data_IF_581349739335
#
_entry.id   IF_581349739335
#
_cell.length_a   1.000
_cell.length_b   1.000
_cell.length_c   1.000
_cell.angle_alpha   90.00
_cell.angle_beta   90.00
_cell.angle_gamma   90.00
#
_symmetry.space_group_name_H-M   'P 1'
#
loop_
_entity.id
_entity.type
_entity.pdbx_description
1 polymer ?
#
# COMPACT_ATOMS: atom_id res chain seq x y z
N UNK A 1 -0.45 2.35 -14.84
CA UNK A 1 0.15 0.58 -14.62
C UNK A 1 -0.67 0.29 -15.86
N UNK A 2 0.63 0.26 -17.24
CA UNK A 2 0.31 -0.22 -18.25
C UNK A 2 1.69 -0.65 -18.64
N UNK A 3 1.50 -2.08 -19.46
CA UNK A 3 2.52 -2.76 -20.34
C UNK A 3 2.70 -1.67 -21.57
N UNK A 4 2.77 -0.90 -21.42
CA UNK A 4 3.18 -0.23 -22.49
C UNK A 4 1.67 0.01 -23.59
N UNK A 5 0.88 -0.25 -23.47
CA UNK A 5 -0.45 -0.20 -23.96
C UNK A 5 -0.68 -1.64 -25.00
N UNK A 6 0.04 -2.62 -24.67
CA UNK A 6 0.26 -3.88 -25.72
C UNK A 6 -0.93 -4.28 -24.91
N UNK A 7 -1.83 -4.66 -26.32
CA UNK A 7 -3.27 -5.17 -25.98
C UNK A 7 -2.69 -6.34 -25.83
N UNK A 8 -2.01 -7.06 -25.70
CA UNK A 8 -2.00 -8.80 -25.24
C UNK A 8 -2.33 -9.01 -23.46
N UNK A 9 -1.60 -7.62 -23.52
CA UNK A 9 -1.77 -7.55 -22.03
C UNK A 9 -2.76 -6.86 -20.91
N UNK A 10 -3.49 -5.81 -21.82
CA UNK A 10 -4.19 -4.70 -21.13
C UNK A 10 -4.87 -4.53 -22.05
N UNK A 11 -5.51 -3.19 -22.35
CA UNK A 11 -6.31 -2.74 -23.56
C UNK A 11 -8.07 -3.41 -23.04
N UNK A 12 -7.97 -4.11 -22.07
CA UNK A 12 -9.80 -5.18 -22.01
C UNK A 12 -10.90 -4.33 -22.95
N UNK A 13 -11.38 -5.05 -23.16
CA UNK A 13 -12.43 -4.55 -23.82
C UNK A 13 -13.73 -4.40 -22.90
N UNK A 14 -14.88 -3.26 -22.44
CA UNK A 14 -15.84 -3.41 -21.78
C UNK A 14 -16.75 -3.63 -22.94
N UNK A 15 -17.77 -4.76 -22.70
CA UNK A 15 -19.02 -4.80 -23.15
C UNK A 15 -19.90 -3.23 -22.57
N UNK A 16 -20.75 -2.96 -23.63
CA UNK A 16 -21.25 -1.66 -23.46
C UNK A 16 -22.68 -2.18 -22.56
N UNK A 17 -23.04 -1.81 -21.68
CA UNK A 17 -23.67 -1.71 -20.63
C UNK A 17 -25.49 -1.95 -21.29
N UNK A 18 -25.79 -0.98 -22.38
CA UNK A 18 -26.79 -1.44 -23.07
C UNK A 18 -26.89 -2.91 -24.22
N UNK A 19 -26.16 -3.63 -23.99
CA UNK A 19 -25.95 -4.81 -24.91
C UNK A 19 -26.63 -5.86 -24.02
N UNK A 20 -27.72 -6.63 -24.61
CA UNK A 20 -28.42 -7.26 -23.81
C UNK A 20 -27.34 -8.84 -23.24
N UNK A 21 -26.29 -9.12 -23.52
CA UNK A 21 -25.70 -9.84 -23.45
C UNK A 21 -24.65 -9.40 -22.05
N UNK A 22 -24.94 -8.30 -21.74
CA UNK A 22 -24.28 -7.48 -20.19
C UNK A 22 -24.90 -8.11 -19.27
N UNK A 23 -26.36 -8.61 -19.27
CA UNK A 23 -27.11 -8.93 -18.66
C UNK A 23 -26.95 -10.51 -18.33
N UNK A 24 -27.17 -10.59 -19.89
CA UNK A 24 -27.20 -12.49 -19.45
C UNK A 24 -26.07 -12.95 -19.03
N UNK A 25 -24.89 -12.60 -19.53
CA UNK A 25 -23.67 -13.19 -18.68
C UNK A 25 -23.56 -12.69 -17.91
N UNK A 26 -23.65 -11.80 -17.51
CA UNK A 26 -23.63 -11.16 -15.43
C UNK A 26 -24.18 -12.17 -14.54
N UNK A 27 -25.70 -12.44 -15.74
CA UNK A 27 -26.60 -13.47 -14.61
C UNK A 27 -25.92 -14.69 -15.06
N UNK A 28 -25.30 -15.69 -15.90
CA UNK A 28 -24.76 -16.25 -15.79
C UNK A 28 -23.53 -17.04 -15.18
N UNK A 29 -22.97 -15.99 -14.94
CA UNK A 29 -21.39 -15.81 -13.89
C UNK A 29 -22.14 -15.75 -12.33
N UNK A 30 -23.05 -15.71 -12.04
CA UNK A 30 -23.42 -15.02 -10.34
C UNK A 30 -24.36 -16.79 -10.47
N UNK A 31 -24.77 -17.30 -11.59
CA UNK A 31 -25.69 -18.73 -11.09
C UNK A 31 -24.33 -19.40 -11.07
N UNK A 32 -23.66 -19.98 -12.05
CA UNK A 32 -22.56 -20.57 -11.78
C UNK A 32 -21.70 -20.63 -10.84
N UNK A 33 -21.51 -19.27 -10.21
CA UNK A 33 -20.85 -19.27 -9.00
C UNK A 33 -21.68 -19.97 -8.16
N UNK A 34 -22.56 -19.56 -7.68
CA UNK A 34 -23.65 -20.27 -6.93
C UNK A 34 -23.95 -21.86 -6.72
N UNK A 35 -24.14 -22.24 -8.41
CA UNK A 35 -23.52 -23.32 -8.78
C UNK A 35 -23.01 -24.43 -8.10
N UNK A 36 -21.43 -24.37 -8.58
CA UNK A 36 -20.38 -24.18 -7.78
C UNK A 36 -19.83 -24.05 -6.23
N UNK A 37 -20.15 -23.21 -5.44
CA UNK A 37 -19.93 -22.82 -4.12
C UNK A 37 -20.90 -22.99 -3.41
N UNK A 38 -22.36 -22.63 -3.63
CA UNK A 38 -23.68 -22.70 -2.76
C UNK A 38 -23.92 -21.80 -2.71
N UNK A 39 -25.14 -21.29 -2.29
CA UNK A 39 -25.92 -19.97 -1.83
C UNK A 39 -25.30 -19.93 -0.58
N UNK A 40 -24.28 -19.35 -0.24
CA UNK A 40 -22.95 -18.91 0.60
C UNK A 40 -23.49 -17.57 0.95
N UNK A 41 -23.84 -16.55 0.38
CA UNK A 41 -23.76 -15.13 0.50
C UNK A 41 -24.57 -14.06 -0.56
N UNK A 42 -25.01 -13.47 -0.05
CA UNK A 42 -25.81 -12.63 -1.36
C UNK A 42 -25.06 -11.21 -1.36
N UNK A 43 -23.47 -10.92 -0.71
CA UNK A 43 -22.71 -9.98 -1.31
C UNK A 43 -21.66 -10.45 -2.17
N UNK A 44 -21.69 -9.43 -3.23
CA UNK A 44 -20.75 -9.35 -4.49
C UNK A 44 -19.72 -8.63 -5.12
N UNK A 45 -18.72 -8.83 -4.61
CA UNK A 45 -17.88 -7.77 -5.22
C UNK A 45 -17.62 -7.72 -6.92
N UNK A 46 -17.61 -5.96 -7.02
CA UNK A 46 -17.26 -6.22 -8.53
C UNK A 46 -16.54 -4.37 -8.91
N UNK A 47 -15.68 -4.68 -9.60
CA UNK A 47 -14.72 -2.84 -9.38
C UNK A 47 -14.25 -2.68 -10.95
N UNK A 48 -15.74 -1.95 -12.09
CA UNK A 48 -15.60 -1.72 -13.42
C UNK A 48 -13.93 -0.91 -13.66
N UNK A 49 -14.12 0.18 -12.93
CA UNK A 49 -13.02 1.17 -13.34
C UNK A 49 -11.99 1.26 -12.12
N UNK A 50 -11.06 0.51 -11.27
CA UNK A 50 -10.24 0.11 -10.83
C UNK A 50 -8.90 0.41 -11.54
N UNK A 51 -8.43 1.77 -11.48
CA UNK A 51 -7.53 2.27 -11.69
C UNK A 51 -7.74 2.41 -13.28
N UNK A 52 -8.94 2.48 -13.85
CA UNK A 52 -9.23 2.73 -14.87
C UNK A 52 -10.36 3.82 -15.57
N UNK A 53 -9.96 5.04 -16.40
CA UNK A 53 -10.68 5.52 -16.54
C UNK A 53 -11.95 5.65 -17.73
N UNK A 54 -13.58 5.88 -17.36
CA UNK A 54 -14.40 5.73 -18.15
C UNK A 54 -14.12 6.50 -19.07
N UNK A 55 -15.07 5.88 -20.29
CA UNK A 55 -15.03 6.39 -21.39
C UNK A 55 -15.59 7.90 -21.70
N UNK A 56 -16.13 8.21 -21.01
CA UNK A 56 -17.44 9.05 -20.93
C UNK A 56 -17.13 9.79 -19.43
N UNK A 57 -17.53 10.82 -19.10
CA UNK A 57 -17.68 11.58 -17.60
C UNK A 57 -19.05 11.79 -17.61
N UNK A 58 -19.81 11.68 -18.85
CA UNK A 58 -21.61 11.67 -18.51
C UNK A 58 -22.06 11.08 -17.62
N UNK A 59 -22.82 11.54 -16.40
CA UNK A 59 -23.68 11.14 -15.63
C UNK A 59 -24.38 9.71 -15.72
N UNK A 60 -25.18 10.36 -17.02
CA UNK A 60 -26.34 9.72 -17.34
C UNK A 60 -25.78 7.91 -17.71
N UNK A 61 -24.68 7.86 -18.62
CA UNK A 61 -23.65 7.00 -18.91
C UNK A 61 -22.99 6.29 -17.77
N UNK A 62 -22.35 6.51 -16.70
CA UNK A 62 -21.95 6.26 -15.56
C UNK A 62 -23.39 5.66 -14.61
N UNK A 63 -24.30 6.08 -14.45
CA UNK A 63 -25.46 5.59 -13.88
C UNK A 63 -26.23 4.21 -14.89
N UNK A 64 -25.99 4.44 -16.01
CA UNK A 64 -26.89 2.80 -16.90
C UNK A 64 -25.63 1.83 -16.71
N UNK A 65 -24.71 2.28 -16.55
CA UNK A 65 -23.46 1.13 -16.39
C UNK A 65 -23.72 0.80 -14.63
N UNK A 66 -24.07 1.35 -13.95
CA UNK A 66 -24.00 0.85 -12.37
C UNK A 66 -25.21 0.14 -12.08
N UNK A 67 -26.51 0.38 -13.06
CA UNK A 67 -27.23 0.08 -12.55
C UNK A 67 -27.93 -1.39 -13.85
N UNK A 68 -27.03 -1.52 -14.70
CA UNK A 68 -26.73 -2.66 -15.90
C UNK A 68 -25.86 -4.08 -14.61
N UNK A 69 -24.75 -3.56 -14.11
CA UNK A 69 -24.31 -4.29 -13.70
C UNK A 69 -24.85 -4.81 -12.29
N UNK A 70 -25.52 -3.93 -11.25
CA UNK A 70 -26.15 -4.21 -10.25
C UNK A 70 -27.96 -5.12 -10.88
N UNK A 71 -27.96 -4.87 -12.03
CA UNK A 71 -28.94 -5.48 -12.57
C UNK A 71 -28.67 -7.27 -12.88
N UNK A 72 -27.38 -7.42 -13.57
CA UNK A 72 -26.83 -8.55 -14.08
C UNK A 72 -27.01 -9.21 -12.36
N UNK A 73 -26.11 -9.11 -11.55
CA UNK A 73 -26.23 -9.38 -10.44
C UNK A 73 -27.51 -9.63 -9.61
N UNK A 74 -28.72 -8.54 -9.25
CA UNK A 74 -29.66 -9.11 -8.93
C UNK A 74 -30.71 -9.99 -9.95
N UNK A 75 -30.45 -10.51 -10.98
CA UNK A 75 -31.23 -11.68 -11.78
C UNK A 75 -30.34 -12.70 -11.31
N UNK A 76 -29.19 -12.41 -11.23
CA UNK A 76 -28.55 -14.06 -10.95
C UNK A 76 -28.58 -14.02 -9.24
N UNK A 77 -28.98 -13.49 -8.21
CA UNK A 77 -29.41 -13.74 -7.03
C UNK A 77 -30.33 -12.57 -6.56
N UNK A 78 -31.53 -12.58 -6.10
CA UNK A 78 -32.52 -11.35 -6.07
C UNK A 78 -32.48 -10.71 -4.60
N UNK A 79 -31.62 -11.50 -3.53
CA UNK A 79 -30.77 -10.70 -2.65
C UNK A 79 -29.91 -9.94 -2.41
N UNK A 80 -28.78 -10.04 -3.48
CA UNK A 80 -27.91 -9.16 -4.16
C UNK A 80 -27.31 -8.34 -3.47
N UNK A 81 -26.22 -7.67 -2.88
CA UNK A 81 -26.03 -6.23 -2.41
C UNK A 81 -24.18 -6.62 -3.40
N UNK A 82 -24.69 -5.25 -3.94
CA UNK A 82 -22.82 -5.05 -4.33
C UNK A 82 -22.03 -4.11 -3.69
N UNK A 83 -20.90 -4.69 -3.22
CA UNK A 83 -19.58 -4.54 -2.36
C UNK A 83 -19.05 -3.90 -3.14
N UNK A 84 -18.80 -2.27 -3.32
CA UNK A 84 -17.77 -1.56 -4.36
C UNK A 84 -16.29 -0.59 -3.58
N UNK A 85 -15.23 -0.91 -3.97
CA UNK A 85 -13.75 -0.30 -3.87
C UNK A 85 -13.69 1.36 -4.21
N UNK A 86 -14.07 1.65 -3.19
CA UNK A 86 -13.88 3.20 -3.21
C UNK A 86 -12.65 4.03 -3.49
N UNK A 87 -11.53 2.92 -4.19
CA UNK A 87 -10.70 3.61 -4.38
C UNK A 87 -10.54 4.31 -5.66
N UNK A 88 -11.04 4.04 -6.46
CA UNK A 88 -11.53 4.95 -8.18
C UNK A 88 -12.02 6.27 -7.64
N UNK A 89 -12.46 7.10 -6.43
CA UNK A 89 -12.58 8.29 -5.90
C UNK A 89 -11.54 8.73 -5.54
N UNK A 90 -10.51 8.28 -4.75
CA UNK A 90 -8.98 8.61 -4.65
C UNK A 90 -7.86 8.86 -6.12
N UNK A 91 -7.77 7.65 -6.66
CA UNK A 91 -6.62 7.52 -7.37
C UNK A 91 -6.93 8.11 -9.08
N UNK A 92 -8.02 8.38 -9.24
CA UNK A 92 -8.59 9.34 -10.34
C UNK A 92 -10.19 10.48 -9.90
N UNK A 93 -9.39 11.35 -8.63
CA UNK A 93 -9.85 12.37 -8.00
C UNK A 93 -10.58 13.48 -9.45
N UNK A 94 -9.76 13.94 -10.26
CA UNK A 94 -10.12 14.83 -11.61
C UNK A 94 -11.09 14.52 -12.32
N UNK A 95 -11.49 12.91 -12.83
CA UNK A 95 -12.81 12.84 -13.21
C UNK A 95 -13.54 12.14 -12.00
N UNK A 96 -13.24 11.63 -11.18
CA UNK A 96 -14.43 11.47 -10.13
C UNK A 96 -15.33 12.60 -9.42
N UNK A 97 -15.61 13.49 -9.74
CA UNK A 97 -16.61 14.73 -9.20
C UNK A 97 -17.81 14.25 -8.91
N UNK A 98 -18.35 15.23 -7.85
CA UNK A 98 -19.63 15.28 -6.43
C UNK A 98 -20.20 14.27 -8.12
N UNK A 99 -20.39 14.93 -9.15
CA UNK A 99 -21.77 14.44 -10.08
C UNK A 99 -21.19 12.98 -10.87
N UNK A 100 -20.28 12.73 -10.56
CA UNK A 100 -19.72 11.63 -11.48
C UNK A 100 -20.15 10.42 -10.44
N UNK A 101 -19.22 10.56 -9.46
CA UNK A 101 -19.91 9.87 -7.65
C UNK A 101 -21.02 9.55 -7.55
N UNK A 102 -22.04 10.53 -7.36
CA UNK A 102 -23.75 10.73 -7.56
C UNK A 102 -24.23 9.87 -8.42
N UNK A 103 -23.71 9.48 -9.73
CA UNK A 103 -24.25 9.02 -10.53
C UNK A 103 -23.62 7.78 -10.35
N UNK A 104 -22.44 7.27 -10.25
CA UNK A 104 -22.54 5.92 -9.75
C UNK A 104 -22.85 5.23 -8.49
N UNK A 105 -23.09 6.25 -7.35
CA UNK A 105 -23.66 5.50 -6.22
C UNK A 105 -25.00 5.26 -5.83
N UNK A 106 -25.75 6.45 -6.62
CA UNK A 106 -27.06 6.18 -6.66
C UNK A 106 -27.67 5.94 -8.06
N UNK A 107 -27.11 4.98 -9.03
CA UNK A 107 -27.38 4.10 -10.17
C UNK A 107 -28.34 2.93 -9.41
N UNK A 108 -27.79 2.36 -8.13
CA UNK A 108 -28.83 1.42 -7.27
C UNK A 108 -29.77 1.65 -5.93
N UNK A 109 -30.51 1.22 -5.83
CA UNK A 109 -31.34 1.33 -4.78
C UNK A 109 -30.56 1.58 -3.20
N UNK A 110 -30.64 2.25 -2.44
CA UNK A 110 -30.17 2.56 -1.14
C UNK A 110 -30.33 1.16 -0.01
N UNK A 111 -28.89 0.92 0.31
CA UNK A 111 -29.19 -0.46 0.67
C UNK A 111 -28.47 -1.43 0.01
N UNK A 112 -28.69 -1.49 -1.12
CA UNK A 112 -28.02 -2.62 -2.45
C UNK A 112 -26.65 -2.12 -2.83
N UNK A 113 -26.05 -1.02 -2.42
CA UNK A 113 -24.68 -0.85 -2.35
C UNK A 113 -23.91 -0.67 -1.12
N UNK A 114 -22.21 -1.16 -0.85
CA UNK A 114 -21.97 -0.51 -0.07
C UNK A 114 -20.67 -0.21 -0.40
N UNK A 115 -20.02 0.96 -0.09
CA UNK A 115 -18.75 1.34 -0.62
C UNK A 115 -17.85 0.75 0.58
N UNK A 116 -16.39 -0.18 0.54
CA UNK A 116 -15.37 0.11 0.88
C UNK A 116 -14.45 1.72 0.51
N UNK A 117 -14.37 2.38 1.87
CA UNK A 117 -13.68 3.40 2.26
C UNK A 117 -12.24 3.23 2.24
N UNK A 118 -11.63 2.44 1.24
CA UNK A 118 -10.50 1.87 1.02
C UNK A 118 -9.01 2.36 1.82
N UNK A 119 -8.87 3.17 1.67
CA UNK A 119 -7.85 3.77 2.15
C UNK A 119 -7.93 5.10 3.11
N UNK A 120 -8.82 5.22 4.00
CA UNK A 120 -9.97 5.63 5.02
C UNK A 120 -9.16 6.15 6.31
N UNK A 121 -7.65 5.38 6.75
CA UNK A 121 -6.89 5.87 7.65
C UNK A 121 -5.50 7.08 7.35
N UNK A 122 -5.97 7.41 5.72
CA UNK A 122 -5.06 8.47 5.13
C UNK A 122 -5.62 9.28 4.74
N UNK A 123 -6.84 9.12 3.68
CA UNK A 123 -7.50 9.62 2.55
C UNK A 123 -8.60 9.22 2.82
N UNK A 124 -9.42 9.60 3.95
CA UNK A 124 -11.08 9.29 3.78
C UNK A 124 -11.83 9.84 3.06
N UNK A 125 -12.61 9.33 2.04
CA UNK A 125 -13.33 9.67 1.11
C UNK A 125 -14.66 10.47 1.89
N UNK A 126 -14.90 9.47 2.71
CA UNK A 126 -16.55 9.82 3.45
C UNK A 126 -16.43 11.14 3.95
N UNK A 127 -15.32 12.17 4.45
CA UNK A 127 -15.31 13.51 4.53
C UNK A 127 -16.01 13.94 3.68
N UNK A 128 -15.32 14.12 2.28
CA UNK A 128 -15.17 14.97 1.60
C UNK A 128 -16.78 14.81 0.69
N UNK A 129 -16.94 13.15 0.58
CA UNK A 129 -18.37 12.59 0.18
C UNK A 129 -19.58 12.85 0.60
N UNK A 130 -20.09 13.94 1.59
CA UNK A 130 -21.39 13.69 2.75
C UNK A 130 -21.62 12.30 3.10
N UNK A 131 -20.46 11.71 3.79
CA UNK A 131 -21.36 10.24 3.92
C UNK A 131 -20.97 9.35 2.59
N UNK A 132 -20.56 9.46 1.19
CA UNK A 132 -20.81 8.96 -0.13
C UNK A 132 -22.53 8.74 -0.41
N UNK A 133 -22.66 10.29 -0.24
CA UNK A 133 -24.26 10.58 -0.35
C UNK A 133 -25.27 10.11 0.00
N UNK A 134 -25.44 9.17 1.31
CA UNK A 134 -26.31 8.27 1.70
C UNK A 134 -26.16 6.96 1.33
N UNK A 135 -25.08 6.39 1.33
CA UNK A 135 -24.90 4.89 0.61
C UNK A 135 -24.29 4.47 1.52
N UNK A 136 -24.59 3.59 1.83
CA UNK A 136 -23.60 2.73 3.14
C UNK A 136 -21.45 2.16 2.72
N UNK A 137 -21.34 2.45 3.94
CA UNK A 137 -19.71 2.78 3.81
C UNK A 137 -19.04 1.60 5.06
N UNK A 138 -17.83 0.94 4.49
CA UNK A 138 -17.16 0.61 5.56
C UNK A 138 -15.97 1.15 5.16
N UNK A 139 -15.67 1.92 6.79
CA UNK A 139 -14.23 2.49 6.52
C UNK A 139 -12.90 1.63 6.84
N UNK A 140 -12.56 1.80 6.06
CA UNK A 140 -10.99 0.77 5.88
C UNK A 140 -9.59 1.66 6.35
N UNK A 141 -8.64 0.73 6.55
CA UNK A 141 -7.48 0.83 7.10
C UNK A 141 -6.71 0.27 5.61
N UNK A 142 -5.94 0.92 4.83
CA UNK A 142 -5.35 -0.22 3.38
C UNK A 142 -4.01 -0.19 4.31
N UNK A 143 -3.72 0.73 4.86
CA UNK A 143 -2.44 0.96 5.53
C UNK A 143 -0.94 0.70 4.63
N UNK A 144 -0.65 -0.58 3.77
CA UNK A 144 0.58 -0.91 2.78
C UNK A 144 -0.09 -1.24 2.12
N UNK A 145 1.05 -0.70 0.76
CA UNK A 145 0.95 -1.05 -0.64
C UNK A 145 2.24 -2.01 -1.08
N UNK A 146 2.16 -2.97 -1.96
CA UNK A 146 3.02 -4.06 -2.85
C UNK A 146 3.38 -5.10 -1.53
N UNK A 147 3.09 -5.36 -0.17
CA UNK A 147 3.59 -5.95 0.74
C UNK A 147 4.87 -5.30 1.11
N UNK A 148 5.36 -3.81 0.91
CA UNK A 148 6.26 -3.48 1.58
C UNK A 148 6.59 -3.63 2.75
N UNK A 149 7.88 -3.78 2.84
CA UNK A 149 8.87 -3.77 4.28
C UNK A 149 9.03 -2.54 4.62
N UNK A 150 8.58 -1.85 5.25
CA UNK A 150 8.34 -0.40 5.79
C UNK A 150 7.91 -0.65 7.28
N UNK A 151 8.53 -0.31 8.90
CA UNK A 151 8.26 0.40 9.95
C UNK A 151 7.05 1.55 9.92
N UNK A 152 6.02 1.43 9.52
CA UNK A 152 5.07 2.63 9.04
C UNK A 152 3.96 2.39 10.25
N UNK A 153 3.50 3.62 10.41
CA UNK A 153 1.86 3.69 10.91
C UNK A 153 1.47 4.68 11.29
N UNK A 154 -0.31 4.78 11.54
CA UNK A 154 -0.96 5.97 11.71
C UNK A 154 -2.08 5.87 13.02
N UNK A 155 -1.12 5.46 13.83
CA UNK A 155 -2.16 5.37 15.23
C UNK A 155 -3.09 6.48 16.11
N UNK A 156 -2.72 7.50 15.60
CA UNK A 156 -3.73 8.64 16.41
C UNK A 156 -4.65 8.52 15.05
N UNK A 157 -5.00 8.18 13.98
CA UNK A 157 -6.25 8.29 12.86
C UNK A 157 -6.78 7.19 12.47
N UNK A 158 -5.77 5.86 12.97
CA UNK A 158 -6.74 4.78 13.38
C UNK A 158 -7.76 4.68 14.73
N UNK A 159 -7.00 5.38 16.06
CA UNK A 159 -7.18 5.28 17.04
C UNK A 159 -9.23 5.68 16.92
N UNK A 160 -9.23 7.17 16.06
CA UNK A 160 -9.93 8.12 16.01
C UNK A 160 -10.82 7.79 14.89
N UNK A 161 -10.17 7.61 13.46
CA UNK A 161 -10.68 7.75 12.69
C UNK A 161 -12.09 6.75 12.10
N UNK A 162 -12.57 5.36 12.65
CA UNK A 162 -13.55 4.98 13.00
C UNK A 162 -14.80 5.13 13.63
N UNK A 163 -14.41 5.74 15.19
CA UNK A 163 -15.50 6.51 16.22
C UNK A 163 -15.79 8.05 15.35
N UNK A 164 -14.73 8.88 14.69
CA UNK A 164 -15.30 10.02 13.91
C UNK A 164 -16.41 10.06 13.00
N UNK A 165 -16.04 8.68 12.27
CA UNK A 165 -16.87 8.16 10.93
C UNK A 165 -18.32 7.98 11.14
N UNK A 166 -18.28 7.11 12.43
CA UNK A 166 -19.74 7.00 12.98
C UNK A 166 -20.39 7.57 13.90
N UNK A 167 -19.74 8.64 14.39
CA UNK A 167 -20.48 9.83 15.42
C UNK A 167 -20.63 11.17 14.71
N UNK A 168 -20.33 11.18 13.70
CA UNK A 168 -20.64 12.10 12.34
C UNK A 168 -21.93 12.54 11.80
N UNK A 169 -22.01 13.22 11.60
CA UNK A 169 -24.02 13.69 11.56
C UNK A 169 -23.97 13.13 10.12
N UNK A 170 -25.15 12.06 10.08
CA UNK A 170 -25.56 11.88 9.19
C UNK A 170 -24.72 10.39 8.37
N UNK A 171 -23.78 9.81 9.32
CA UNK A 171 -23.02 8.85 8.99
C UNK A 171 -23.73 7.60 8.35
N UNK A 172 -23.45 7.10 7.36
CA UNK A 172 -23.84 5.99 6.94
C UNK A 172 -22.82 5.16 6.98
N UNK A 173 -21.93 4.79 7.91
CA UNK A 173 -20.43 3.72 8.35
C UNK A 173 -21.26 2.68 8.94
N UNK A 174 -21.29 1.75 8.51
CA UNK A 174 -21.70 0.39 8.87
C UNK A 174 -21.03 -0.81 9.50
N UNK A 175 -19.67 -0.15 9.02
CA UNK A 175 -18.36 -1.39 9.84
C UNK A 175 -17.06 -0.72 9.25
N UNK A 176 -16.10 -1.51 10.10
CA UNK A 176 -15.10 -1.59 9.66
C UNK A 176 -14.40 -2.33 9.25
N UNK A 177 -13.05 -1.77 8.63
CA UNK A 177 -12.54 -3.11 7.32
C UNK A 177 -10.69 -2.77 7.42
N UNK A 178 -10.49 -3.75 6.94
CA UNK A 178 -8.75 -4.08 6.67
C UNK A 178 -8.37 -4.38 5.62
N UNK A 179 -7.84 -3.78 4.56
CA UNK A 179 -7.64 -3.63 2.80
C UNK A 179 -5.93 -3.50 2.45
N UNK A 180 -5.51 -3.83 3.23
CA UNK A 180 -3.76 -3.88 3.07
C UNK A 180 -3.80 -4.87 2.10
N UNK A 181 -2.26 -4.35 1.00
CA UNK A 181 -2.21 -5.36 -0.14
C UNK A 181 -1.49 -6.73 0.26
N UNK A 182 -0.29 -6.48 2.00
CA UNK A 182 0.09 -7.35 2.25
C UNK A 182 0.02 -7.21 3.35
N UNK A 183 0.02 -8.72 4.24
CA UNK A 183 0.07 -8.56 5.86
C UNK A 183 0.95 -9.06 6.55
N UNK A 184 2.02 -9.27 6.20
CA UNK A 184 3.38 -10.05 7.46
C UNK A 184 4.21 -8.82 8.02
N UNK A 185 3.49 -7.69 8.54
CA UNK A 185 4.51 -6.28 9.00
C UNK A 185 3.74 -5.60 9.67
N UNK A 186 4.08 -5.46 10.52
CA UNK A 186 3.30 -3.99 11.25
C UNK A 186 2.34 -4.27 12.31
N UNK A 187 2.39 -5.57 13.05
CA UNK A 187 1.53 -6.10 13.73
C UNK A 187 0.54 -5.21 14.95
N UNK A 188 1.32 -4.24 14.98
CA UNK A 188 0.79 -3.25 16.28
C UNK A 188 -0.70 -2.10 15.32
N UNK A 189 -0.03 -2.20 14.53
CA UNK A 189 -1.61 -1.49 13.79
C UNK A 189 -2.24 -2.01 13.35
N UNK A 190 -2.48 -3.47 13.06
CA UNK A 190 -3.39 -4.50 12.43
C UNK A 190 -4.17 -4.79 14.16
N UNK A 191 -3.29 -5.14 15.33
CA UNK A 191 -3.87 -5.45 16.25
C UNK A 191 -4.98 -3.77 16.96
N UNK A 192 -4.26 -2.94 16.89
CA UNK A 192 -5.26 -1.80 17.11
C UNK A 192 -6.21 -1.96 16.23
N UNK A 193 -6.16 -1.84 14.85
CA UNK A 193 -7.23 -1.40 13.57
C UNK A 193 -8.52 -2.83 14.23
N UNK A 194 -8.14 -3.81 14.08
CA UNK A 194 -8.63 -4.96 14.40
C UNK A 194 -9.70 -4.54 15.97
N UNK A 195 -8.91 -4.40 16.80
CA UNK A 195 -10.13 -3.73 18.12
C UNK A 195 -10.86 -2.69 18.02
N UNK A 196 -10.51 -2.21 16.98
CA UNK A 196 -12.24 -0.19 16.66
C UNK A 196 -13.36 -1.47 16.12
N UNK A 197 -13.24 -2.60 15.88
CA UNK A 197 -14.59 -2.90 16.09
C UNK A 197 -15.28 -2.97 16.85
N UNK A 198 -14.77 -3.82 18.09
CA UNK A 198 -15.22 -3.16 18.99
C UNK A 198 -15.61 -2.22 20.05
N UNK A 199 -14.51 -0.88 19.53
CA UNK A 199 -14.83 0.22 20.59
C UNK A 199 -16.22 1.34 20.32
N UNK A 200 -16.28 1.48 21.43
CA UNK A 200 -17.23 2.84 21.04
C UNK A 200 -16.69 3.98 21.63
N UNK A 201 -15.40 4.25 21.74
CA UNK A 201 -14.28 5.53 21.91
C UNK A 201 -13.19 5.15 21.87
N UNK A 202 -12.48 6.47 21.78
CA UNK A 202 -11.07 6.85 20.98
C UNK A 202 -10.22 5.64 22.03
N UNK A 203 -9.05 5.44 21.50
CA UNK A 203 -7.79 4.72 22.16
C UNK A 203 -6.88 5.77 22.48
N UNK A 204 -6.30 5.97 23.94
CA UNK A 204 -5.20 6.77 24.31
C UNK A 204 -4.48 5.59 24.08
N UNK A 205 -3.60 6.03 22.99
CA UNK A 205 -2.65 4.92 22.36
C UNK A 205 -1.68 4.59 22.77
N UNK A 206 -0.54 5.55 23.84
CA UNK A 206 0.28 5.66 24.63
C UNK A 206 0.10 4.45 26.07
N UNK A 207 -0.87 4.46 26.34
CA UNK A 207 -1.66 3.59 26.91
C UNK A 207 -2.09 2.32 26.83
N UNK A 208 -2.87 2.05 25.64
CA UNK A 208 -2.56 1.10 24.72
C UNK A 208 -1.56 0.07 23.92
N UNK A 209 -0.46 0.55 23.88
CA UNK A 209 0.87 0.53 23.69
C UNK A 209 1.96 -0.15 24.86
N UNK A 210 1.90 0.48 25.97
CA UNK A 210 1.99 -0.28 27.69
C UNK A 210 1.26 -1.89 27.77
N UNK A 211 -0.30 -1.69 27.20
CA UNK A 211 -1.04 -3.07 27.47
C UNK A 211 -0.33 -3.81 26.23
N UNK A 212 -0.21 -3.73 25.30
CA UNK A 212 0.09 -4.43 23.65
C UNK A 212 1.47 -5.02 23.73
N UNK A 213 2.59 -4.28 24.68
CA UNK A 213 3.92 -4.59 24.41
C UNK A 213 3.75 -5.66 25.96
N UNK A 214 3.20 -5.01 26.69
CA UNK A 214 2.85 -6.52 27.68
C UNK A 214 2.61 -7.83 27.58
N UNK A 215 1.50 -7.42 26.54
CA UNK A 215 1.04 -8.98 26.26
C UNK A 215 1.69 -9.77 25.25
N UNK A 216 2.18 -8.94 24.36
CA UNK A 216 3.27 -9.66 23.08
C UNK A 216 4.33 -10.41 23.83
N UNK A 217 5.02 -9.65 24.11
CA UNK A 217 5.87 -9.93 25.28
C UNK A 217 6.10 -10.94 26.03
N UNK A 218 5.10 -11.29 26.55
CA UNK A 218 4.72 -11.72 28.04
C UNK A 218 4.73 -11.21 29.28
N UNK A 219 5.87 -10.27 29.24
CA UNK A 219 5.87 -9.32 30.75
C UNK A 219 6.32 -8.16 30.34
N UNK A 220 6.07 -7.13 31.62
CA UNK A 220 6.89 -5.75 31.59
C UNK A 220 8.29 -5.46 31.67
N UNK A 221 8.38 -4.54 30.85
CA UNK A 221 9.60 -4.29 31.00
C UNK A 221 10.22 -2.65 30.92
N UNK A 222 10.58 -1.94 31.31
CA UNK A 222 10.41 -0.58 31.43
C UNK A 222 11.52 -0.03 30.42
N UNK A 223 11.97 -0.71 29.74
CA UNK A 223 13.09 -0.08 28.44
C UNK A 223 12.35 -0.36 27.67
N UNK A 224 10.92 -1.56 27.23
CA UNK A 224 10.38 -1.24 26.02
C UNK A 224 9.40 -0.49 26.21
N UNK A 225 8.75 -0.01 27.35
CA UNK A 225 7.30 0.83 27.39
C UNK A 225 8.17 2.23 27.40
N UNK A 226 9.27 2.52 27.77
CA UNK A 226 9.92 3.63 26.79
C UNK A 226 10.15 3.59 25.12
N UNK A 227 11.07 2.43 25.02
CA UNK A 227 11.05 2.39 23.16
C UNK A 227 9.60 2.39 22.38
N UNK A 228 8.89 1.63 22.89
CA UNK A 228 7.37 2.41 22.06
C UNK A 228 6.61 3.49 22.16
N UNK A 229 6.86 4.13 23.39
CA UNK A 229 6.65 5.37 23.38
C UNK A 229 7.45 6.18 22.66
N UNK A 230 8.47 6.22 22.16
CA UNK A 230 9.59 6.41 20.84
C UNK A 230 8.88 6.17 19.66
N UNK A 231 8.54 4.88 19.38
CA UNK A 231 8.00 4.25 18.71
C UNK A 231 7.04 5.06 17.70
N UNK A 232 6.09 5.17 18.92
CA UNK A 232 4.90 5.91 18.87
C UNK A 232 5.08 7.56 18.18
N UNK A 233 5.67 8.42 19.14
CA UNK A 233 5.91 9.70 18.58
C UNK A 233 6.61 9.89 17.42
N UNK A 234 7.47 8.46 16.69
CA UNK A 234 8.21 8.65 15.44
C UNK A 234 7.39 7.65 14.05
N UNK A 235 7.94 7.01 14.05
CA UNK A 235 7.68 6.15 13.34
C UNK A 235 6.16 5.53 13.10
N UNK A 236 5.31 5.14 14.17
CA UNK A 236 3.80 4.79 14.47
C UNK A 236 2.79 6.56 13.87
N UNK A 237 2.89 7.29 14.05
CA UNK A 237 2.37 8.62 13.76
C UNK A 237 2.60 9.21 12.59
N UNK A 238 2.73 8.48 11.55
CA UNK A 238 3.05 9.51 10.04
C UNK A 238 1.90 10.45 9.93
N UNK A 239 2.18 11.57 9.77
CA UNK A 239 0.74 12.70 9.81
C UNK A 239 1.14 13.30 8.28
N UNK A 240 1.86 13.23 7.27
CA UNK A 240 2.16 13.63 5.91
C UNK A 240 0.88 13.47 4.71
N UNK A 241 0.30 12.30 5.12
CA UNK A 241 -0.81 12.01 4.19
C UNK A 241 -0.19 11.42 2.93
N UNK A 242 0.88 10.83 2.69
CA UNK A 242 1.78 10.34 2.10
C UNK A 242 1.42 8.71 2.05
N UNK A 243 1.15 8.22 0.49
CA UNK A 243 0.61 6.55 0.88
C UNK A 243 2.34 6.28 0.25
N UNK A 244 3.07 5.31 1.74
CA UNK A 244 4.16 4.82 1.99
C UNK A 244 4.39 3.83 0.92
N UNK A 245 5.43 3.52 -0.25
CA UNK A 245 5.42 2.46 -1.19
C UNK A 245 7.52 1.97 -1.03
N UNK A 246 7.22 2.36 0.38
CA UNK A 246 9.21 2.12 0.89
C UNK A 246 10.29 2.26 -0.53
N UNK A 247 10.85 3.87 -0.82
CA UNK A 247 11.69 3.94 -1.54
C UNK A 247 13.33 4.11 -0.90
N UNK A 248 13.33 3.13 -0.65
CA UNK A 248 14.93 2.99 0.27
C UNK A 248 15.72 2.53 -1.14
N UNK A 249 17.23 2.64 -1.03
CA UNK A 249 17.95 3.02 -1.67
C UNK A 249 18.03 1.36 -1.90
N UNK A 250 18.55 0.59 -0.54
CA UNK A 250 18.60 -1.02 -0.55
C UNK A 250 17.42 -1.98 -1.12
N UNK A 251 16.47 -0.72 -1.43
CA UNK A 251 14.98 -1.96 -2.15
C UNK A 251 14.57 -1.65 -3.36
N UNK A 252 15.33 -0.92 -4.09
CA UNK A 252 15.03 -0.54 -5.58
C UNK A 252 16.28 -1.15 -6.08
N UNK A 253 15.76 -1.17 -7.60
CA UNK A 253 16.72 -1.63 -8.49
C UNK A 253 17.74 -0.60 -8.35
N UNK A 254 19.16 -0.88 -9.28
CA UNK A 254 19.82 -0.02 -9.18
C UNK A 254 20.19 1.07 -10.54
N UNK A 255 19.25 1.78 -11.40
CA UNK A 255 18.55 1.79 -12.27
C UNK A 255 19.13 3.24 -12.60
N UNK A 256 19.27 4.17 -11.23
CA UNK A 256 19.48 6.17 -12.04
C UNK A 256 21.07 6.11 -11.90
N UNK A 257 21.33 6.43 -13.29
CA UNK A 257 22.77 6.98 -13.84
C UNK A 257 22.92 8.43 -12.71
N UNK A 258 24.52 8.00 -11.88
CA UNK A 258 24.52 9.75 -11.62
C UNK A 258 24.91 10.59 -12.31
N UNK A 259 25.18 10.38 -13.95
CA UNK A 259 25.32 11.13 -14.77
C UNK A 259 24.50 11.75 -15.80
N UNK A 260 23.06 11.49 -15.22
CA UNK A 260 21.54 12.16 -15.17
C UNK A 260 21.74 13.58 -14.51
N UNK A 261 22.59 13.58 -13.37
CA UNK A 261 21.95 15.17 -12.37
C UNK A 261 23.10 15.89 -13.15
N UNK A 262 24.52 15.51 -13.69
CA UNK A 262 25.60 16.59 -14.04
C UNK A 262 25.43 17.08 -15.47
N UNK A 263 24.07 17.49 -15.48
CA UNK A 263 23.51 18.01 -17.15
C UNK A 263 23.32 19.72 -17.05
N UNK A 264 23.28 20.54 -15.95
CA UNK A 264 22.70 21.30 -15.81
C UNK A 264 23.85 22.55 -15.07
N UNK A 265 24.91 22.07 -14.70
CA UNK A 265 25.69 22.92 -14.16
C UNK A 265 26.69 23.83 -15.28
N UNK A 266 26.47 23.20 -16.86
CA UNK A 266 27.53 23.57 -17.49
C UNK A 266 25.84 23.85 -19.14
N UNK A 267 25.29 24.55 -19.37
CA UNK A 267 25.41 25.77 -20.06
C UNK A 267 24.17 26.89 -20.11
N UNK A 268 24.56 27.78 -20.03
CA UNK A 268 24.83 29.51 -20.17
C UNK A 268 25.35 29.45 -21.18
N UNK A 269 24.77 29.05 -22.50
CA UNK A 269 25.08 29.77 -23.82
C UNK A 269 24.16 29.70 -24.83
N UNK A 270 23.57 30.23 -25.83
CA UNK A 270 22.60 30.49 -27.01
C UNK A 270 21.08 29.83 -26.93
N UNK A 271 20.47 30.63 -27.20
CA UNK A 271 19.34 30.90 -28.43
C UNK A 271 18.98 29.57 -29.35
N UNK A 272 17.83 29.21 -29.65
CA UNK A 272 16.52 29.85 -29.80
C UNK A 272 15.18 28.72 -30.02
N UNK A 273 14.46 28.75 -29.50
CA UNK A 273 12.49 28.81 -29.87
C UNK A 273 12.16 27.07 -30.43
N UNK A 274 11.25 26.69 -29.83
CA UNK A 274 10.00 26.17 -30.38
C UNK A 274 9.33 25.59 -29.59
N UNK A 275 8.07 25.88 -29.30
CA UNK A 275 6.95 25.79 -28.44
C UNK A 275 6.42 24.47 -28.98
N UNK A 276 5.98 24.00 -27.40
CA UNK A 276 4.50 22.78 -27.33
C UNK A 276 4.73 22.96 -25.65
N UNK A 277 3.16 22.79 -25.58
CA UNK A 277 2.26 23.24 -24.63
C UNK A 277 3.10 22.32 -23.16
N UNK A 278 2.59 23.32 -22.04
CA UNK A 278 3.15 22.49 -20.67
C UNK A 278 2.38 21.45 -20.38
N UNK A 279 2.91 20.53 -19.79
CA UNK A 279 2.12 19.12 -18.56
C UNK A 279 3.20 19.82 -17.51
N UNK A 280 2.59 19.71 -15.70
CA UNK A 280 2.74 20.56 -15.11
C UNK A 280 4.02 19.79 -14.48
N UNK A 281 5.07 20.79 -14.67
CA UNK A 281 6.24 20.79 -14.26
C UNK A 281 6.19 21.77 -12.70
N UNK A 282 6.31 20.91 -11.70
CA UNK A 282 6.57 21.38 -10.59
C UNK A 282 8.07 21.70 -10.49
N UNK A 283 8.49 22.28 -9.96
CA UNK A 283 10.14 22.73 -9.62
C UNK A 283 10.67 21.90 -9.45
N UNK A 284 11.36 20.82 -10.01
CA UNK A 284 12.70 20.01 -9.88
C UNK A 284 13.51 20.37 -9.23
N UNK A 285 13.93 20.97 -8.06
CA UNK A 285 15.14 20.80 -7.34
C UNK A 285 15.86 19.79 -7.72
N UNK A 286 17.53 20.03 -8.68
CA UNK A 286 17.96 19.17 -8.84
C UNK A 286 18.86 17.88 -8.31
N UNK A 287 17.86 17.59 -7.03
CA UNK A 287 18.41 17.20 -6.08
C UNK A 287 18.12 15.30 -6.38
N UNK A 288 19.08 14.29 -6.05
CA UNK A 288 18.07 13.41 -5.86
C UNK A 288 16.87 12.90 -5.36
N UNK A 289 16.24 12.43 -5.94
CA UNK A 289 15.11 12.22 -4.83
C UNK A 289 15.16 10.91 -4.02
N UNK A 290 14.50 11.90 -2.37
CA UNK A 290 15.09 11.13 -1.23
C UNK A 290 13.94 10.16 -1.03
N UNK A 291 14.16 9.29 -0.36
CA UNK A 291 13.70 7.88 0.25
C UNK A 291 13.07 8.56 1.19
N UNK A 292 11.48 8.65 1.22
CA UNK A 292 10.25 9.38 2.28
C UNK A 292 10.57 8.93 3.79
N UNK A 293 10.50 10.24 4.26
CA UNK A 293 10.93 9.78 5.94
C UNK A 293 10.32 10.98 6.63
N UNK A 294 9.63 10.74 7.64
CA UNK A 294 8.67 11.52 8.23
C UNK A 294 9.17 11.29 10.13
N UNK A 295 10.39 11.20 10.27
CA UNK A 295 10.44 10.79 11.66
C UNK A 295 12.10 11.18 11.81
N UNK A 296 12.66 11.06 13.02
CA UNK A 296 13.94 10.99 13.86
C UNK A 296 14.67 9.97 13.76
N UNK A 297 15.55 9.71 12.89
CA UNK A 297 16.08 8.40 12.86
C UNK A 297 17.21 8.49 14.06
N UNK A 298 17.38 9.38 14.72
CA UNK A 298 18.38 9.32 15.63
C UNK A 298 17.05 9.13 16.85
N UNK A 299 15.69 9.54 16.78
CA UNK A 299 14.88 8.51 17.93
C UNK A 299 14.72 7.41 17.82
N UNK A 300 14.98 7.08 16.82
CA UNK A 300 14.61 5.14 16.24
C UNK A 300 15.59 4.42 17.07
N UNK A 301 17.03 4.96 16.14
CA UNK A 301 17.93 4.15 16.55
C UNK A 301 18.01 4.41 18.47
N UNK A 302 17.86 5.34 19.29
CA UNK A 302 17.14 5.61 20.40
C UNK A 302 16.49 4.03 21.22
N UNK A 303 15.13 3.96 20.44
CA UNK A 303 14.43 2.96 20.41
C UNK A 303 14.63 1.98 20.60
N UNK A 304 15.80 1.48 19.44
CA UNK A 304 16.58 -0.15 19.37
C UNK A 304 17.77 0.12 20.41
N UNK A 305 18.03 1.19 20.84
CA UNK A 305 18.91 1.30 22.20
C UNK A 305 18.42 -0.09 23.01
N UNK A 306 17.19 0.91 23.20
CA UNK A 306 16.26 0.26 24.76
C UNK A 306 15.69 -1.25 24.03
N UNK A 307 15.56 -1.57 22.99
CA UNK A 307 14.77 -2.60 22.62
C UNK A 307 16.36 -3.67 23.18
N UNK A 308 17.58 -3.50 22.72
CA UNK A 308 18.48 -3.90 22.77
C UNK A 308 19.50 -4.44 24.33
N UNK A 309 18.96 -3.38 25.05
CA UNK A 309 19.20 -3.50 26.68
C UNK A 309 17.88 -4.57 27.21
N UNK A 310 16.92 -4.48 26.57
CA UNK A 310 15.89 -5.50 26.68
C UNK A 310 16.25 -6.93 27.07
N UNK A 311 17.06 -7.13 25.68
CA UNK A 311 17.31 -8.54 25.51
C UNK A 311 17.37 -9.41 26.24
N UNK A 312 18.41 -9.21 27.57
CA UNK A 312 18.22 -10.58 28.60
C UNK A 312 17.06 -10.78 28.80
N UNK A 313 16.38 -9.61 29.44
CA UNK A 313 14.70 -10.37 29.48
C UNK A 313 14.09 -10.86 28.66
N UNK A 314 14.19 -10.90 27.76
CA UNK A 314 13.17 -10.88 26.37
C UNK A 314 13.56 -11.76 25.56
N UNK A 315 14.53 -11.95 25.05
CA UNK A 315 15.30 -12.90 24.05
C UNK A 315 14.47 -14.12 23.89
N UNK A 316 14.30 -14.75 24.98
CA UNK A 316 13.24 -16.15 24.86
C UNK A 316 11.60 -15.74 24.20
N UNK A 317 11.51 -14.23 23.88
CA UNK A 317 9.92 -14.18 23.30
C UNK A 317 10.27 -14.25 21.52
N UNK A 318 9.49 -15.10 21.07
CA UNK A 318 9.95 -14.85 19.70
C UNK A 318 9.54 -13.33 19.04
N UNK A 319 8.21 -12.74 19.42
CA UNK A 319 7.40 -11.71 19.33
C UNK A 319 8.57 -10.44 19.42
N UNK A 320 9.33 -10.79 20.76
CA UNK A 320 10.35 -9.71 20.29
C UNK A 320 11.73 -9.74 20.42
N UNK A 321 12.11 -10.89 19.64
CA UNK A 321 12.79 -10.88 18.73
C UNK A 321 12.93 -10.49 17.21
N UNK A 322 11.33 -10.97 17.17
CA UNK A 322 10.85 -10.35 15.51
C UNK A 322 10.94 -8.48 15.13
N UNK A 323 10.33 -8.09 16.58
CA UNK A 323 10.13 -6.26 16.66
C UNK A 323 11.92 -6.19 16.72
N UNK A 324 12.49 -6.61 17.19
CA UNK A 324 14.07 -6.29 17.52
C UNK A 324 14.40 -6.22 16.19
N UNK A 325 15.04 -7.55 15.40
CA UNK A 325 14.98 -7.46 13.94
C UNK A 325 14.38 -6.39 13.17
N UNK A 326 13.00 -6.30 13.07
CA UNK A 326 12.69 -5.07 12.11
C UNK A 326 13.05 -3.85 12.54
N UNK A 327 13.36 -3.41 13.79
CA UNK A 327 13.59 -2.26 14.02
C UNK A 327 14.96 -2.16 13.64
N UNK A 328 15.59 -3.15 13.53
CA UNK A 328 17.00 -3.19 13.87
C UNK A 328 17.02 -2.93 11.77
N UNK A 329 16.91 -3.74 11.08
CA UNK A 329 15.91 -3.69 9.93
C UNK A 329 15.90 -2.39 8.93
N UNK A 330 15.14 -1.28 10.02
CA UNK A 330 14.50 -0.29 9.77
C UNK A 330 15.50 0.32 10.05
N UNK A 331 16.54 0.85 11.28
CA UNK A 331 17.32 1.38 11.28
C UNK A 331 18.42 1.79 10.58
N UNK A 332 19.08 -0.03 10.02
CA UNK A 332 20.44 -0.06 9.17
C UNK A 332 19.60 0.15 7.67
N UNK A 333 18.81 0.07 7.20
CA UNK A 333 17.81 0.68 5.95
C UNK A 333 18.29 2.42 5.98
N UNK A 334 17.57 3.13 6.86
CA UNK A 334 17.95 4.62 6.99
C UNK A 334 19.10 5.13 6.89
N UNK A 335 19.89 4.04 7.84
CA UNK A 335 21.58 4.45 7.20
C UNK A 335 22.16 4.13 5.99
N UNK A 336 21.85 3.12 5.56
CA UNK A 336 21.63 2.74 4.03
C UNK A 336 21.60 4.07 3.33
N UNK A 337 20.80 4.87 3.42
CA UNK A 337 19.77 6.10 2.69
C UNK A 337 21.16 7.06 2.73
N UNK A 338 21.37 7.41 3.68
CA UNK A 338 22.37 8.43 4.32
C UNK A 338 23.87 8.16 3.61
N UNK A 339 24.01 6.82 3.65
CA UNK A 339 25.71 6.93 2.88
C UNK A 339 25.60 6.62 1.50
N UNK A 340 24.35 5.84 1.07
CA UNK A 340 24.37 6.36 -0.61
C UNK A 340 24.74 7.94 -1.15
N UNK A 341 23.36 8.75 -0.01
CA UNK A 341 23.68 10.03 -0.85
C UNK A 341 24.80 10.83 -0.09
N UNK A 342 25.48 10.12 1.19
CA UNK A 342 26.77 10.60 0.72
C UNK A 342 28.45 9.81 -0.05
N UNK A 343 27.57 8.85 -1.01
CA UNK A 343 28.79 8.57 -2.16
C UNK A 343 28.14 9.53 -3.37
N UNK A 344 26.92 9.45 -3.29
CA UNK A 344 26.49 10.30 -4.70
C UNK A 344 27.31 11.92 -4.58
N UNK A 345 27.15 12.78 -3.14
CA UNK A 345 27.51 13.78 -3.13
C UNK A 345 29.34 13.73 -3.19
N UNK A 346 29.93 13.03 -3.03
CA UNK A 346 31.33 12.23 -3.20
C UNK A 346 31.12 12.34 -4.57
N UNK A 347 30.73 11.54 -5.18
CA UNK A 347 30.75 11.45 -6.94
C UNK A 347 30.84 13.21 -7.61
N UNK A 348 29.39 14.12 -7.16
CA UNK A 348 29.60 14.77 -7.97
C UNK A 348 30.86 15.98 -7.90
N UNK A 349 31.03 15.93 -6.11
CA UNK A 349 32.68 16.33 -6.21
C UNK A 349 33.91 16.14 -6.58
N UNK A 350 33.52 14.49 -7.27
CA UNK A 350 34.40 13.87 -7.91
C UNK A 350 35.74 13.59 -7.22
N UNK A 351 35.56 13.50 -5.63
CA UNK A 351 36.15 13.17 -5.03
C UNK A 351 35.78 10.97 -4.45
N UNK A 352 37.49 10.76 -5.19
CA UNK A 352 37.27 9.32 -5.56
C UNK A 352 37.29 8.49 -4.22
N UNK A 353 38.11 9.33 -3.15
CA UNK A 353 38.71 8.60 -2.21
C UNK A 353 37.48 8.50 -1.24
N UNK A 354 36.63 9.18 -0.82
CA UNK A 354 35.16 9.68 -0.12
C UNK A 354 34.38 8.55 -0.96
N UNK A 355 34.20 8.62 -2.40
CA UNK A 355 33.63 8.09 -2.95
C UNK A 355 33.40 6.12 -2.65
N UNK A 356 34.88 6.22 -2.68
CA UNK A 356 35.02 4.35 -2.69
C UNK A 356 34.95 4.62 -0.90
N UNK A 357 35.12 5.07 0.14
CA UNK A 357 34.65 4.67 1.75
C UNK A 357 33.30 4.71 1.83
N UNK A 358 32.21 5.31 1.19
CA UNK A 358 30.90 5.40 0.97
C UNK A 358 30.60 4.19 0.55
N UNK A 359 30.83 4.10 -0.93
CA UNK A 359 30.26 2.51 -1.30
C UNK A 359 30.92 1.34 -0.21
N UNK A 360 31.80 1.70 -0.33
CA UNK A 360 32.00 -0.13 0.53
C UNK A 360 31.30 0.09 2.05
N UNK A 361 30.69 1.35 2.80
CA UNK A 361 30.26 1.35 3.91
C UNK A 361 28.83 0.89 2.91
N UNK A 362 28.33 1.12 2.26
CA UNK A 362 27.16 0.94 1.86
C UNK A 362 26.91 -0.46 1.51
N UNK A 363 28.03 -1.09 0.91
CA UNK A 363 27.57 -2.85 0.52
C UNK A 363 27.65 -3.27 1.95
N UNK A 364 28.51 -2.49 2.81
CA UNK A 364 28.39 -3.48 4.40
C UNK A 364 27.50 -3.50 4.64
N UNK A 365 26.81 -2.23 4.75
CA UNK A 365 25.49 -2.03 5.32
C UNK A 365 24.56 -3.26 5.03
N UNK A 366 24.34 -3.79 3.53
CA UNK A 366 23.38 -4.12 3.04
C UNK A 366 23.92 -5.68 3.13
N UNK A 367 24.96 -6.07 3.93
CA UNK A 367 25.36 -7.17 4.22
C UNK A 367 25.27 -7.70 5.77
N UNK A 368 25.23 -6.44 6.44
CA UNK A 368 24.75 -6.68 8.02
C UNK A 368 22.95 -7.05 7.88
N UNK A 369 22.59 -6.18 7.00
CA UNK A 369 21.20 -6.14 6.93
C UNK A 369 20.78 -7.87 6.61
N UNK A 370 21.46 -8.42 5.34
CA UNK A 370 21.60 -9.64 4.43
C UNK A 370 21.37 -10.76 6.26
N UNK A 371 22.74 -10.43 6.47
CA UNK A 371 22.78 -11.38 8.06
C UNK A 371 22.10 -11.04 9.32
N UNK A 372 21.32 -10.01 9.13
CA UNK A 372 20.06 -9.67 10.36
C UNK A 372 19.25 -10.51 9.69
N UNK A 373 18.73 -9.96 8.60
CA UNK A 373 17.18 -11.02 8.35
C UNK A 373 17.15 -12.47 8.22
N UNK A 374 18.29 -12.90 7.83
CA UNK A 374 18.75 -14.16 8.00
C UNK A 374 18.62 -15.14 9.75
N UNK A 375 18.52 -14.05 10.22
CA UNK A 375 18.56 -14.82 11.51
C UNK A 375 16.86 -14.80 12.16
N UNK A 376 16.01 -14.51 11.50
CA UNK A 376 14.11 -14.98 11.82
C UNK A 376 13.37 -14.97 10.41
N UNK A 377 12.83 -16.63 10.99
CA UNK A 377 12.17 -17.45 9.55
C UNK A 377 11.12 -16.17 8.90
N UNK A 378 10.60 -15.04 9.39
CA UNK A 378 9.63 -14.19 8.79
C UNK A 378 10.30 -13.35 7.96
N UNK A 379 11.63 -13.12 7.72
CA UNK A 379 12.33 -12.31 7.04
C UNK A 379 12.89 -13.25 5.69
N UNK A 380 12.22 -14.19 5.50
CA UNK A 380 13.24 -15.16 4.48
C UNK A 380 12.46 -15.38 3.77
N UNK A 381 12.92 -15.28 2.16
CA UNK A 381 12.56 -15.46 0.16
C UNK A 381 12.39 -16.87 0.62
N UNK A 382 13.03 -17.74 0.99
CA UNK A 382 13.03 -19.19 0.82
C UNK A 382 11.86 -20.29 1.22
N UNK A 383 10.60 -19.55 2.58
CA UNK A 383 9.60 -19.68 2.33
C UNK A 383 8.66 -19.62 1.64
N UNK A 384 8.75 -18.32 1.15
CA UNK A 384 7.04 -18.00 -0.04
C UNK A 384 7.43 -18.51 -1.15
N UNK A 385 9.21 -18.95 -1.89
CA UNK A 385 9.43 -19.36 -2.66
C UNK A 385 9.25 -21.52 -2.56
N UNK A 386 9.35 -21.96 -1.59
CA UNK A 386 9.08 -23.12 -1.17
C UNK A 386 7.64 -23.32 -1.15
N UNK A 387 6.79 -22.20 -0.61
CA UNK A 387 5.08 -22.18 -0.57
C UNK A 387 4.76 -22.47 -2.04
N UNK A 388 5.18 -21.13 -2.90
CA UNK A 388 4.76 -21.29 -4.17
C UNK A 388 4.67 -22.70 -4.72
N UNK A 389 5.88 -23.26 -4.89
CA UNK A 389 6.25 -24.39 -5.37
C UNK A 389 5.56 -25.48 -4.84
N UNK A 390 4.98 -25.90 -3.42
CA UNK A 390 4.70 -26.90 -2.64
C UNK A 390 3.17 -27.04 -3.43
N UNK A 391 2.05 -25.97 -4.05
CA UNK A 391 1.08 -25.64 -4.57
C UNK A 391 1.21 -26.58 -6.05
N UNK A 392 2.17 -27.04 -6.97
CA UNK A 392 2.65 -27.34 -7.76
C UNK A 392 2.18 -28.87 -7.83
N UNK A 393 1.62 -29.95 -8.99
CA UNK A 393 1.42 -30.74 -9.24
C UNK A 393 2.40 -31.67 -10.34
N UNK A 394 3.41 -30.52 -10.67
CA UNK A 394 4.19 -31.25 -12.26
C UNK A 394 5.16 -29.98 -11.91
N UNK A 395 6.20 -30.83 -12.30
CA UNK A 395 7.60 -30.37 -12.06
C UNK A 395 7.96 -29.06 -13.08
N UNK A 396 6.79 -28.96 -14.06
CA UNK A 396 6.78 -27.64 -15.44
C UNK A 396 5.63 -26.55 -14.26
N UNK A 397 4.47 -27.06 -13.74
CA UNK A 397 4.25 -25.77 -12.85
C UNK A 397 4.98 -25.52 -11.54
N UNK A 398 5.83 -25.79 -11.13
CA UNK A 398 6.36 -26.11 -9.88
C UNK A 398 7.75 -24.77 -10.86
N UNK A 399 8.21 -24.78 -11.70
CA UNK A 399 8.87 -23.97 -12.33
C UNK A 399 8.04 -22.77 -12.36
N UNK A 400 7.04 -22.68 -12.93
CA UNK A 400 6.04 -21.41 -13.51
C UNK A 400 5.94 -20.66 -11.78
N UNK A 401 5.32 -21.30 -10.93
CA UNK A 401 5.44 -21.08 -9.90
C UNK A 401 6.04 -20.42 -8.83
N UNK A 402 7.33 -20.76 -9.29
CA UNK A 402 8.68 -20.33 -8.50
C UNK A 402 8.93 -18.86 -9.47
N UNK A 403 8.57 -18.80 -10.85
CA UNK A 403 8.68 -17.64 -11.72
C UNK A 403 7.90 -16.60 -11.19
N UNK A 404 6.33 -17.23 -11.27
CA UNK A 404 5.59 -16.00 -10.48
C UNK A 404 6.03 -15.57 -9.56
N UNK A 405 5.95 -16.21 -8.48
CA UNK A 405 6.72 -16.05 -6.90
C UNK A 405 7.48 -14.48 -6.84
N UNK A 406 8.80 -15.24 -7.96
CA UNK A 406 10.42 -14.25 -7.91
C UNK A 406 9.70 -13.15 -8.32
N UNK A 407 9.18 -12.97 -9.48
CA UNK A 407 8.48 -12.47 -10.90
C UNK A 407 7.66 -11.00 -9.79
N UNK A 408 6.59 -11.60 -9.09
CA UNK A 408 5.67 -11.06 -8.32
C UNK A 408 6.72 -9.86 -7.11
N UNK A 409 7.33 -10.35 -6.90
CA UNK A 409 8.40 -9.29 -5.79
C UNK A 409 9.52 -9.16 -6.45
N UNK A 410 9.93 -8.24 -7.83
CA UNK A 410 10.81 -8.14 -8.17
C UNK A 410 10.18 -7.09 -9.05
N UNK A 411 10.06 -7.95 -10.97
CA UNK A 411 9.76 -7.33 -12.09
C UNK A 411 8.71 -6.73 -12.04
N UNK A 412 7.11 -7.65 -11.40
CA UNK A 412 6.00 -7.71 -11.76
C UNK A 412 5.66 -8.41 -12.22
N UNK A 413 6.10 -7.61 -13.76
CA UNK A 413 5.03 -8.56 -14.65
C UNK A 413 6.61 -8.30 -15.88
N UNK A 414 6.17 -9.23 -17.44
CA UNK A 414 7.18 -9.42 -18.52
C UNK A 414 8.22 -8.35 -18.59
N UNK A 415 9.55 -8.39 -18.87
CA UNK A 415 10.60 -8.01 -18.58
C UNK A 415 11.33 -8.68 -20.08
N UNK A 416 11.71 -7.43 -20.69
CA UNK A 416 12.99 -8.26 -21.92
C UNK A 416 13.83 -7.95 -21.42
N UNK A 417 15.08 -8.43 -22.33
CA UNK A 417 16.55 -8.29 -22.28
C UNK A 417 17.19 -7.29 -22.03
N UNK A 418 16.16 -5.74 -22.54
CA UNK A 418 16.68 -4.50 -22.19
C UNK A 418 16.08 -3.59 -21.74
N UNK A 419 14.41 -3.99 -21.32
CA UNK A 419 13.33 -3.27 -20.89
C UNK A 419 12.80 -3.92 -19.65
N UNK A 420 13.50 -3.70 -18.33
CA UNK A 420 12.67 -3.73 -17.48
C UNK A 420 11.11 -3.28 -17.64
N UNK A 421 10.57 -3.95 -16.15
CA UNK A 421 9.11 -3.58 -16.35
C UNK A 421 8.36 -2.43 -15.25
N UNK A 422 7.68 -1.64 -15.93
CA UNK A 422 7.47 -0.44 -14.86
C UNK A 422 7.20 -0.01 -13.69
N UNK A 423 6.86 -1.61 -13.57
CA UNK A 423 6.29 -1.72 -11.25
C UNK A 423 7.41 -2.96 -11.21
N UNK A 424 8.17 -2.56 -11.55
CA UNK A 424 9.31 -2.60 -10.80
C UNK A 424 9.36 -2.77 -9.62
N UNK A 425 10.12 -2.95 -8.23
CA UNK A 425 10.00 -2.68 -6.92
C UNK A 425 8.64 -1.88 -6.77
N UNK A 426 7.80 -2.21 -7.10
CA UNK A 426 6.31 -1.67 -6.41
C UNK A 426 5.88 -1.99 -4.93
#
# INVERSE_FOLDING_TARGET
>A
NTVDGNPRWCCTYILDPSDALFIDVGQAFIKQQMKEYGDITSIYNCDTFNENTPPTNEPAYISSLGSAIYQAMSRGNKDAVWLMQGWLFYSDAAFWKESQMKALLHSVPIGKMMVLDLFADVKPIWQTSSQFYGVPYIWCMLHNFGGNIEMYGVLDSISSGPIDARTSYNSTMVGVGMCMEGIEHNPVVYELMSEMAFRSQKVEVEDWLKSYSYRRYGQSNVEIQKAWAILYHTIYNCTDGIADHNRDYIVEFPDISPSSFSSQYSKRRSISVVRKHPRFLGEVSASLPQPHLWYSTAEAVKSLELFLKAGDDLSESLTYRYDLVDLARQSLSKLANKVYLDAMDSYQMRDSSDLNFHTKKFLEVIMDIETLLASDDNFLLGPWLETAKSLATTEDERKQYEWNARTQVTMWYDDTKTEQSKLHDY
#
